data_IF_505931987603
#
_entry.id   IF_505931987603
#
_cell.length_a   1.000
_cell.length_b   1.000
_cell.length_c   1.000
_cell.angle_alpha   90.00
_cell.angle_beta   90.00
_cell.angle_gamma   90.00
#
_symmetry.space_group_name_H-M   'P 1'
#
loop_
_entity.id
_entity.type
_entity.pdbx_description
1 polymer ?
#
# COMPACT_ATOMS: atom_id res chain seq x y z
N UNK A 1 -0.17 -23.78 -10.24
CA UNK A 1 -1.09 -23.95 -10.23
C UNK A 1 -0.98 -22.45 -11.31
N UNK A 2 -1.73 -22.79 -12.80
CA UNK A 2 -2.51 -21.81 -13.52
C UNK A 2 -3.66 -21.18 -13.40
N UNK A 3 -3.56 -19.84 -13.02
CA UNK A 3 -4.90 -19.46 -12.96
C UNK A 3 -5.35 -18.86 -13.90
N UNK A 4 -6.60 -18.69 -14.78
CA UNK A 4 -7.05 -18.03 -15.88
C UNK A 4 -7.48 -16.32 -15.29
N UNK A 5 -7.04 -15.40 -15.66
CA UNK A 5 -7.34 -14.48 -15.31
C UNK A 5 -8.10 -13.48 -16.38
N UNK A 6 -9.35 -13.36 -16.30
CA UNK A 6 -9.88 -12.34 -17.51
C UNK A 6 -10.05 -11.02 -17.16
N UNK A 7 -8.89 -9.95 -17.55
CA UNK A 7 -8.35 -8.82 -17.26
C UNK A 7 -9.83 -7.88 -18.17
N UNK A 8 -10.83 -7.28 -17.59
CA UNK A 8 -12.20 -6.54 -18.36
C UNK A 8 -11.48 -4.95 -18.94
N UNK A 9 -10.72 -4.72 -17.87
CA UNK A 9 -10.24 -2.89 -17.92
C UNK A 9 -8.47 -3.27 -18.44
N UNK A 10 -8.57 -1.96 -19.45
CA UNK A 10 -7.06 -1.80 -19.68
C UNK A 10 -6.45 -0.81 -19.19
N UNK A 11 -4.77 -0.60 -19.21
CA UNK A 11 -4.41 0.74 -18.83
C UNK A 11 -4.17 0.38 -16.98
N UNK A 12 -4.45 0.02 -16.25
CA UNK A 12 -4.41 -0.36 -14.61
C UNK A 12 -3.26 -0.79 -13.86
N UNK A 13 -3.01 -0.67 -12.76
CA UNK A 13 -2.35 -1.16 -11.49
C UNK A 13 -3.11 -1.77 -10.62
N UNK A 14 -2.73 -3.13 -10.47
CA UNK A 14 -3.10 -3.90 -9.42
C UNK A 14 -1.77 -5.08 -8.97
N UNK A 15 -2.26 -5.63 -8.12
CA UNK A 15 -1.08 -6.84 -7.29
C UNK A 15 -1.47 -8.17 -7.39
N UNK A 16 -0.78 -8.87 -7.25
CA UNK A 16 -1.39 -10.08 -6.84
C UNK A 16 -0.70 -10.51 -5.49
N UNK A 17 -1.30 -11.31 -4.32
CA UNK A 17 -1.00 -12.47 -3.47
C UNK A 17 -1.35 -13.05 -2.52
N UNK A 18 -0.75 -14.26 -1.93
CA UNK A 18 -1.20 -15.27 -1.56
C UNK A 18 -2.37 -15.07 -0.90
N UNK A 19 -3.68 -16.00 -0.98
CA UNK A 19 -4.84 -15.26 -0.39
C UNK A 19 -4.95 -16.62 0.83
N UNK A 20 -3.64 -17.25 1.24
CA UNK A 20 -3.23 -18.01 2.62
C UNK A 20 -2.79 -18.00 3.52
N UNK A 21 -3.61 -17.93 4.59
CA UNK A 21 -2.63 -17.44 5.81
C UNK A 21 -1.94 -16.36 6.02
N UNK A 22 -0.60 -16.04 6.20
CA UNK A 22 -0.10 -14.58 5.89
C UNK A 22 0.59 -15.22 4.85
N UNK A 23 1.45 -16.06 4.05
CA UNK A 23 2.05 -16.16 3.30
C UNK A 23 2.18 -14.74 2.52
N UNK A 24 1.56 -13.76 2.49
CA UNK A 24 1.23 -12.40 1.69
C UNK A 24 1.73 -11.56 2.53
N UNK A 25 2.80 -11.92 2.81
CA UNK A 25 4.50 -11.23 3.94
C UNK A 25 5.35 -11.44 2.28
N UNK A 26 5.30 -12.09 1.99
CA UNK A 26 6.38 -12.87 1.52
C UNK A 26 6.14 -13.14 -0.52
N UNK A 27 4.96 -13.64 -0.76
CA UNK A 27 4.17 -13.66 -1.90
C UNK A 27 3.43 -13.00 -2.45
N UNK A 28 3.86 -12.18 -2.96
CA UNK A 28 3.11 -10.92 -3.44
C UNK A 28 3.73 -10.71 -4.58
N UNK A 29 3.09 -9.81 -5.47
CA UNK A 29 3.59 -8.63 -7.30
C UNK A 29 3.09 -8.19 -7.64
N UNK A 30 3.32 -6.66 -8.20
CA UNK A 30 2.36 -6.03 -9.11
C UNK A 30 2.20 -6.80 -10.05
N UNK A 31 1.22 -6.29 -10.65
CA UNK A 31 0.22 -6.58 -11.88
C UNK A 31 -0.13 -5.60 -12.60
N UNK A 32 0.58 -5.17 -13.66
CA UNK A 32 0.80 -3.85 -14.48
C UNK A 32 0.19 -4.12 -16.20
N UNK A 33 -1.36 -3.47 -16.03
CA UNK A 33 -2.23 -4.03 -17.04
C UNK A 33 -1.62 -2.42 -18.02
N UNK A 34 -0.92 -2.56 -19.38
CA UNK A 34 -0.84 -1.67 -19.95
C UNK A 34 -2.02 -1.01 -21.00
N UNK A 35 -2.08 -0.26 -21.61
CA UNK A 35 -3.34 0.43 -22.25
C UNK A 35 -3.35 -0.53 -23.72
N UNK A 36 -4.44 -0.36 -24.24
CA UNK A 36 -4.03 -1.42 -25.66
C UNK A 36 -3.15 -0.77 -26.70
N UNK A 37 -3.00 -1.40 -27.48
CA UNK A 37 -2.62 -0.56 -28.66
C UNK A 37 -3.31 0.66 -29.11
N UNK A 38 -2.59 1.61 -29.52
CA UNK A 38 -3.54 2.97 -30.19
C UNK A 38 -4.56 3.75 -29.12
N UNK A 39 -4.20 3.05 -27.81
CA UNK A 39 -5.28 3.93 -26.69
C UNK A 39 -4.24 4.77 -25.63
N UNK A 40 -4.34 6.00 -25.71
CA UNK A 40 -3.20 6.88 -24.54
C UNK A 40 -3.47 6.89 -22.98
N UNK A 41 -2.88 7.01 -22.13
CA UNK A 41 -3.42 8.23 -21.22
C UNK A 41 -3.97 8.86 -20.70
N UNK A 42 -4.80 9.51 -20.32
CA UNK A 42 -5.99 10.57 -19.88
C UNK A 42 -5.13 11.61 -19.31
N UNK A 43 -3.44 11.32 -19.49
CA UNK A 43 -2.46 12.66 -19.06
C UNK A 43 -1.24 12.17 -19.63
N UNK A 44 -0.34 13.43 -20.24
CA UNK A 44 0.58 12.91 -20.62
C UNK A 44 1.75 11.90 -20.18
N UNK A 45 2.14 11.50 -21.62
CA UNK A 45 3.04 9.89 -21.87
C UNK A 45 4.31 10.16 -20.52
N UNK A 46 4.31 9.41 -19.62
CA UNK A 46 5.34 9.75 -18.35
C UNK A 46 6.63 9.12 -19.40
N UNK A 47 7.93 9.61 -18.89
CA UNK A 47 8.98 9.36 -19.50
C UNK A 47 9.86 7.77 -18.85
N UNK A 48 9.16 7.21 -17.81
CA UNK A 48 9.41 6.14 -17.33
C UNK A 48 8.33 5.52 -15.93
N UNK A 49 8.05 4.69 -16.14
CA UNK A 49 7.00 4.12 -14.84
C UNK A 49 8.11 3.25 -14.10
N UNK A 50 7.11 2.87 -12.99
CA UNK A 50 8.03 1.93 -11.95
C UNK A 50 7.68 1.77 -10.59
N UNK A 51 7.49 0.15 -10.09
CA UNK A 51 6.31 -0.20 -9.23
C UNK A 51 7.29 0.24 -7.91
N UNK A 52 6.22 0.84 -7.08
CA UNK A 52 7.16 0.92 -5.88
C UNK A 52 5.87 0.03 -4.77
N UNK A 53 6.64 -0.64 -4.53
CA UNK A 53 5.51 -2.05 -3.23
C UNK A 53 5.74 -1.77 -1.90
N UNK A 54 5.04 -1.46 -0.98
CA UNK A 54 5.24 -1.04 0.35
C UNK A 54 4.98 -2.63 0.93
N UNK A 55 5.74 -2.83 1.80
CA UNK A 55 5.49 -4.18 2.66
C UNK A 55 6.02 -4.20 4.00
N UNK A 56 5.86 -5.54 4.96
CA UNK A 56 6.35 -5.51 5.97
C UNK A 56 7.50 -6.30 6.24
N UNK A 57 8.39 -7.12 6.97
CA UNK A 57 9.44 -7.31 6.90
C UNK A 57 9.04 -8.22 8.48
N UNK A 58 9.33 -9.77 8.96
CA UNK A 58 9.71 -10.16 10.18
C UNK A 58 11.05 -11.10 10.46
N UNK A 59 11.89 -11.11 11.36
CA UNK A 59 13.20 -11.99 11.10
C UNK A 59 12.47 -13.00 11.47
N UNK A 60 11.61 -13.66 12.05
CA UNK A 60 10.71 -14.87 12.56
C UNK A 60 9.94 -15.38 11.45
N UNK A 61 9.78 -16.32 10.63
CA UNK A 61 8.95 -17.50 10.64
C UNK A 61 7.79 -16.55 10.72
N UNK A 62 6.95 -16.15 9.51
CA UNK A 62 5.57 -15.03 9.80
C UNK A 62 4.58 -16.32 10.03
N UNK A 63 4.19 -17.75 9.83
CA UNK A 63 3.36 -18.77 10.38
C UNK A 63 3.39 -19.04 11.57
N UNK A 64 5.17 -18.96 11.90
CA UNK A 64 5.11 -19.81 13.36
C UNK A 64 4.73 -18.61 14.31
N UNK A 65 4.93 -17.33 14.29
CA UNK A 65 4.33 -16.20 14.84
C UNK A 65 2.58 -16.39 15.43
N UNK A 66 2.26 -16.30 13.69
CA UNK A 66 0.70 -16.19 13.84
C UNK A 66 0.43 -17.68 14.36
N UNK A 67 0.88 -18.62 14.07
CA UNK A 67 -0.03 -19.83 14.55
C UNK A 67 0.29 -20.25 16.42
N UNK A 68 1.08 -19.47 16.50
CA UNK A 68 1.34 -19.16 18.22
C UNK A 68 0.79 -18.34 18.78
N UNK A 69 0.60 -17.04 18.12
CA UNK A 69 -0.32 -16.30 18.56
C UNK A 69 -1.78 -16.68 18.36
N UNK A 70 -2.31 -17.14 17.61
CA UNK A 70 -3.49 -17.95 17.67
C UNK A 70 -3.87 -18.77 18.60
N UNK A 71 -2.80 -19.62 18.94
CA UNK A 71 -3.28 -20.88 20.20
C UNK A 71 -3.11 -20.30 21.08
N UNK A 72 -2.60 -18.96 21.70
CA UNK A 72 -2.71 -18.10 23.00
C UNK A 72 -3.78 -17.16 22.92
N UNK A 73 -4.49 -16.57 21.69
CA UNK A 73 -5.60 -16.12 21.85
C UNK A 73 -5.42 -14.70 21.99
N UNK A 74 -3.89 -14.12 21.43
CA UNK A 74 -3.10 -12.82 21.32
C UNK A 74 -3.38 -12.51 19.81
N UNK A 75 -2.61 -11.13 20.03
CA UNK A 75 -2.81 -10.64 18.37
C UNK A 75 -1.09 -11.28 18.31
N UNK A 76 -0.77 -11.52 16.70
CA UNK A 76 0.53 -11.79 16.49
C UNK A 76 1.43 -10.71 16.73
N UNK A 77 2.85 -10.39 16.52
CA UNK A 77 3.78 -9.21 16.73
C UNK A 77 3.60 -8.38 15.80
N UNK A 78 4.15 -7.02 16.00
CA UNK A 78 3.89 -6.30 14.73
C UNK A 78 5.56 -6.65 13.74
N UNK A 79 5.33 -5.62 12.82
CA UNK A 79 6.70 -6.10 11.61
C UNK A 79 7.57 -5.58 12.60
N UNK A 80 8.85 -6.38 12.01
CA UNK A 80 10.38 -5.99 12.48
C UNK A 80 10.76 -4.56 11.65
N UNK A 81 10.23 -4.51 10.42
CA UNK A 81 10.41 -3.44 9.28
C UNK A 81 9.24 -3.37 8.05
N UNK A 82 9.26 -1.91 7.99
CA UNK A 82 8.37 -1.92 6.73
C UNK A 82 9.71 -2.10 5.59
N UNK A 83 8.93 -1.93 4.37
CA UNK A 83 10.14 -2.46 3.05
C UNK A 83 9.20 -1.78 2.13
N UNK A 84 10.50 -1.09 1.18
CA UNK A 84 9.80 -0.79 0.08
C UNK A 84 10.69 -1.49 -1.35
N UNK A 85 10.03 -2.22 -1.83
CA UNK A 85 10.64 -3.28 -2.84
C UNK A 85 10.94 -4.31 -2.39
N UNK A 86 11.08 -4.52 -0.83
CA UNK A 86 11.59 -5.96 -0.04
C UNK A 86 12.85 -5.54 0.60
N UNK A 87 12.84 -3.79 0.39
CA UNK A 87 14.19 -3.35 1.51
C UNK A 87 13.82 -2.31 2.38
N UNK A 88 14.41 -2.50 4.06
CA UNK A 88 14.05 -1.52 4.52
C UNK A 88 14.39 -0.22 4.81
N UNK A 89 15.51 -0.10 3.79
CA UNK A 89 16.26 1.36 3.43
C UNK A 89 17.30 1.51 4.28
N UNK A 90 18.24 2.56 4.19
CA UNK A 90 19.08 3.16 4.72
C UNK A 90 19.44 3.44 6.41
N UNK A 91 18.22 3.40 6.86
CA UNK A 91 17.68 3.50 8.67
C UNK A 91 17.92 2.11 8.94
N UNK A 92 18.04 1.03 8.77
CA UNK A 92 17.98 -0.07 9.26
C UNK A 92 19.69 -0.20 9.34
N UNK A 93 19.83 -1.18 10.50
CA UNK A 93 21.19 -2.00 10.11
C UNK A 93 21.55 -2.64 8.94
N UNK A 94 22.45 -2.90 8.71
CA UNK A 94 22.87 -3.80 7.47
C UNK A 94 21.89 -3.55 5.90
N UNK A 95 21.17 -2.24 6.08
CA UNK A 95 20.40 -2.15 5.01
C UNK A 95 20.70 -1.03 3.92
N UNK A 96 21.83 -0.41 4.16
CA UNK A 96 22.08 0.69 4.01
C UNK A 96 22.70 0.67 2.00
N UNK A 97 23.66 -0.55 1.60
CA UNK A 97 23.88 -0.67 0.43
C UNK A 97 23.09 -1.42 -0.20
N UNK A 98 21.48 -1.92 -0.11
CA UNK A 98 20.96 -2.50 -0.61
C UNK A 98 19.32 -1.40 -0.66
N UNK A 99 19.25 -0.40 -0.27
CA UNK A 99 18.40 0.60 -0.08
C UNK A 99 17.90 0.51 -1.45
N UNK A 100 16.68 0.25 -2.13
CA UNK A 100 16.04 0.81 -3.33
C UNK A 100 16.44 1.86 -3.81
N UNK A 101 16.98 1.88 -4.87
CA UNK A 101 16.90 3.49 -5.70
C UNK A 101 16.48 3.32 -7.36
N UNK A 102 15.75 4.66 -7.52
CA UNK A 102 15.55 4.87 -8.65
C UNK A 102 16.24 5.79 -9.14
N UNK A 103 16.75 5.83 -10.66
CA UNK A 103 17.41 7.06 -10.93
C UNK A 103 16.42 7.83 -12.21
N UNK A 104 16.42 9.26 -12.05
CA UNK A 104 15.96 10.46 -12.31
C UNK A 104 16.89 10.95 -13.17
N UNK A 105 16.07 11.93 -14.22
CA UNK A 105 17.04 12.93 -15.60
C UNK A 105 15.91 14.25 -14.90
N UNK A 106 16.62 15.11 -15.00
CA UNK A 106 16.03 16.18 -14.51
C UNK A 106 14.90 16.51 -15.65
N UNK A 107 13.66 17.30 -15.49
CA UNK A 107 13.00 17.92 -15.93
C UNK A 107 11.69 16.86 -16.68
N UNK A 108 12.14 15.45 -16.53
CA UNK A 108 11.29 14.42 -17.10
C UNK A 108 10.57 13.91 -15.91
N UNK A 109 9.02 13.25 -16.60
CA UNK A 109 8.29 12.79 -15.09
C UNK A 109 7.90 11.12 -15.48
N UNK A 110 7.67 11.08 -14.15
CA UNK A 110 7.57 8.98 -14.04
C UNK A 110 6.76 9.15 -13.38
N UNK A 111 6.02 8.14 -13.61
CA UNK A 111 5.24 7.43 -13.31
C UNK A 111 4.72 6.18 -11.88
N UNK A 112 4.71 6.72 -10.97
CA UNK A 112 5.11 5.45 -9.82
C UNK A 112 3.96 4.41 -9.68
N UNK A 113 3.69 3.64 -9.44
CA UNK A 113 2.82 2.49 -9.37
C UNK A 113 2.89 2.14 -7.95
N UNK A 114 2.49 2.66 -7.05
CA UNK A 114 2.55 2.40 -5.99
C UNK A 114 1.85 1.39 -5.35
N UNK A 115 2.03 0.76 -4.52
CA UNK A 115 1.27 -1.02 -4.02
C UNK A 115 1.36 -1.23 -2.50
N UNK A 116 0.63 -0.56 -1.91
CA UNK A 116 0.36 -1.21 -0.38
C UNK A 116 0.30 -3.14 -0.34
N UNK A 117 1.60 -3.24 -0.31
CA UNK A 117 1.12 -4.91 -0.01
C UNK A 117 1.32 -5.53 1.85
N UNK A 118 1.54 -4.56 2.67
CA UNK A 118 1.83 -4.67 4.02
C UNK A 118 0.76 -5.45 4.39
N UNK A 119 0.80 -6.44 5.62
CA UNK A 119 -0.44 -6.75 6.59
C UNK A 119 -0.69 -6.47 7.12
N UNK A 120 -0.92 -5.27 7.41
CA UNK A 120 -1.74 -4.34 8.74
C UNK A 120 -1.40 -3.31 8.84
N UNK A 121 -0.30 -2.44 8.29
CA UNK A 121 -0.43 -1.28 8.75
C UNK A 121 -0.83 0.02 7.05
N UNK A 122 -2.26 0.77 7.41
CA UNK A 122 -2.05 2.20 6.22
C UNK A 122 -0.69 2.96 6.45
N UNK A 123 -0.55 2.96 5.36
CA UNK A 123 1.05 4.20 5.54
C UNK A 123 0.57 5.55 4.65
N UNK A 124 1.39 6.46 5.47
CA UNK A 124 1.65 7.99 5.10
C UNK A 124 3.21 7.31 3.64
N UNK A 125 3.40 7.80 2.64
CA UNK A 125 4.06 7.29 1.40
C UNK A 125 4.12 9.26 1.08
N UNK A 126 6.02 9.77 1.37
CA UNK A 126 6.41 11.48 0.85
C UNK A 126 7.66 10.60 -0.20
N UNK A 127 7.19 12.19 -0.94
CA UNK A 127 8.53 11.80 -1.64
C UNK A 127 9.52 13.34 -1.08
N UNK A 128 10.93 13.28 -0.55
CA UNK A 128 11.99 14.62 -0.09
C UNK A 128 11.43 15.89 -1.35
N UNK A 129 11.08 17.22 -0.91
CA UNK A 129 10.99 17.96 -2.46
C UNK A 129 10.07 18.05 -3.45
N UNK A 130 9.40 16.70 -3.67
CA UNK A 130 8.43 16.03 -5.00
C UNK A 130 6.99 16.32 -4.59
N UNK A 131 6.85 16.88 -5.50
CA UNK A 131 4.79 16.62 -5.56
C UNK A 131 4.87 15.33 -6.13
N UNK A 132 3.14 14.74 -5.89
CA UNK A 132 3.11 14.01 -6.46
C UNK A 132 1.69 14.28 -6.77
N UNK A 133 1.44 14.14 -8.22
CA UNK A 133 -0.10 13.97 -8.93
C UNK A 133 -0.74 12.59 -9.33
N UNK A 134 -1.32 12.46 -8.06
CA UNK A 134 -1.98 10.89 -8.38
C UNK A 134 -3.43 11.47 -9.54
N UNK A 135 -3.14 10.34 -10.23
CA UNK A 135 -4.05 9.64 -11.70
C UNK A 135 -4.61 8.85 -11.54
N UNK A 136 -4.47 7.54 -10.81
CA UNK A 136 -5.31 6.55 -10.60
C UNK A 136 -5.12 5.81 -9.28
N UNK A 137 -6.29 5.29 -8.99
CA UNK A 137 -6.69 4.57 -7.44
C UNK A 137 -7.11 3.47 -8.01
N UNK A 138 -6.61 1.89 -7.40
CA UNK A 138 -7.21 0.97 -7.67
C UNK A 138 -8.18 0.20 -9.15
N UNK A 139 -6.85 0.53 -9.77
CA UNK A 139 -7.20 0.18 -11.44
C UNK A 139 -8.37 1.26 -11.84
N UNK A 140 -8.71 2.58 -11.51
CA UNK A 140 -9.53 3.52 -12.04
C UNK A 140 -9.00 4.65 -11.91
N UNK A 141 -9.41 5.45 -13.23
CA UNK A 141 -8.53 6.17 -13.13
C UNK A 141 -9.33 7.65 -12.41
N UNK A 142 -8.45 8.57 -11.69
CA UNK A 142 -8.84 9.84 -10.89
C UNK A 142 -8.73 10.88 -11.60
N UNK A 143 -9.85 12.09 -11.04
CA UNK A 143 -9.70 13.34 -10.99
C UNK A 143 -8.80 13.55 -10.32
N UNK A 144 -7.30 14.21 -11.74
CA UNK A 144 -5.71 14.43 -11.16
C UNK A 144 -6.16 15.17 -9.59
N UNK A 145 -5.01 15.05 -8.61
CA UNK A 145 -4.50 15.74 -7.66
C UNK A 145 -3.32 16.10 -7.06
N UNK A 146 -2.74 16.97 -6.92
CA UNK A 146 -1.32 17.31 -6.58
C UNK A 146 -1.28 17.30 -4.88
N UNK A 147 -0.53 16.22 -4.46
CA UNK A 147 0.03 16.06 -3.28
C UNK A 147 1.24 15.96 -2.53
N UNK A 148 1.77 16.41 -1.43
CA UNK A 148 3.60 16.16 -0.86
C UNK A 148 3.19 14.44 0.07
N UNK A 149 2.11 14.07 0.41
CA UNK A 149 1.92 13.42 1.37
C UNK A 149 0.59 12.42 0.63
N UNK A 150 1.01 10.63 0.43
CA UNK A 150 -0.28 9.80 0.22
C UNK A 150 -0.49 9.26 1.61
N UNK A 151 -1.86 8.65 1.63
CA UNK A 151 -2.10 7.87 2.80
C UNK A 151 -2.73 6.75 1.75
N UNK A 152 -2.10 5.66 1.88
CA UNK A 152 -2.67 4.23 1.23
C UNK A 152 -2.36 2.69 2.59
N UNK A 153 -3.93 2.22 2.02
CA UNK A 153 -4.08 1.13 3.00
C UNK A 153 -3.92 0.01 2.40
N UNK A 154 -3.57 -0.64 3.27
CA UNK A 154 -3.22 -2.73 2.97
C UNK A 154 -4.43 -2.58 1.57
N UNK A 155 -3.97 -3.47 0.64
CA UNK A 155 -4.70 -3.71 -0.84
C UNK A 155 -4.91 -2.42 -1.50
N UNK A 156 -4.47 -1.25 -1.21
CA UNK A 156 -4.81 -0.33 -2.60
C UNK A 156 -3.69 -0.02 -3.39
N UNK A 157 -3.65 0.16 -4.35
CA UNK A 157 -2.89 0.39 -5.70
C UNK A 157 -2.79 2.13 -5.28
N UNK A 158 -2.02 3.23 -5.81
CA UNK A 158 -2.20 4.42 -6.33
C UNK A 158 -1.00 4.97 -7.31
N UNK A 159 -1.55 5.49 -8.56
CA UNK A 159 -0.75 5.89 -9.54
C UNK A 159 -0.37 7.21 -9.13
N UNK A 160 0.73 7.58 -9.01
CA UNK A 160 1.23 8.94 -9.15
C UNK A 160 1.88 9.61 -10.22
N UNK A 161 2.03 10.84 -10.51
CA UNK A 161 3.13 11.11 -11.39
C UNK A 161 4.10 12.10 -10.53
N UNK A 162 5.48 12.03 -11.10
CA UNK A 162 6.59 12.79 -10.37
C UNK A 162 7.19 13.23 -11.29
N UNK A 163 7.54 14.88 -11.01
CA UNK A 163 8.10 15.48 -11.95
C UNK A 163 9.68 15.66 -11.58
N UNK A 164 10.56 15.17 -12.12
CA UNK A 164 12.45 15.32 -11.41
C UNK A 164 12.54 16.58 -11.69
N UNK A 165 11.49 17.64 -10.95
CA UNK A 165 12.15 19.68 -10.67
C UNK A 165 12.79 20.14 -9.78
N UNK A 166 13.63 19.11 -9.08
CA UNK A 166 13.90 19.75 -8.38
C UNK A 166 15.75 19.84 -8.67
N UNK A 167 16.45 20.27 -7.76
CA UNK A 167 17.75 20.49 -7.86
C UNK A 167 18.45 19.17 -7.80
N UNK A 168 19.25 19.00 -8.95
CA UNK A 168 20.08 17.94 -9.14
C UNK A 168 20.54 17.07 -7.57
N UNK A 169 20.06 16.18 -6.83
CA UNK A 169 20.53 15.52 -5.98
C UNK A 169 19.98 14.21 -5.65
N UNK A 170 20.13 13.85 -4.47
CA UNK A 170 19.13 12.52 -3.84
C UNK A 170 18.39 12.81 -3.03
N UNK A 171 17.58 12.73 -2.59
CA UNK A 171 15.65 12.48 -2.38
C UNK A 171 15.18 11.20 -1.80
N UNK A 172 14.69 11.08 -0.23
CA UNK A 172 14.85 9.96 0.12
C UNK A 172 12.77 9.99 -0.22
N UNK A 173 12.74 8.70 -0.92
CA UNK A 173 10.90 8.35 -0.91
C UNK A 173 11.25 7.71 0.55
N UNK A 174 10.08 7.94 1.51
CA UNK A 174 9.41 7.28 2.72
C UNK A 174 8.14 7.09 3.08
N UNK A 175 8.41 5.92 3.71
CA UNK A 175 7.05 5.47 4.49
C UNK A 175 6.79 5.42 6.31
N UNK A 176 5.36 5.40 6.56
CA UNK A 176 5.46 5.58 7.80
C UNK A 176 4.00 5.01 8.00
N UNK A 177 4.13 4.36 9.18
CA UNK A 177 2.42 4.05 9.45
C UNK A 177 1.37 5.22 10.02
N UNK A 178 0.09 5.35 9.33
CA UNK A 178 -0.57 6.20 10.36
C UNK A 178 -1.56 5.35 10.77
N UNK A 179 -2.04 5.60 12.29
CA UNK A 179 -2.48 4.83 13.32
C UNK A 179 -3.05 6.01 14.28
N UNK A 180 -4.27 5.52 14.23
CA UNK A 180 -5.36 6.62 15.24
C UNK A 180 -5.73 6.04 16.11
N UNK A 181 -5.54 4.60 16.42
CA UNK A 181 -6.47 4.19 17.22
C UNK A 181 -4.95 3.20 18.34
N UNK A 182 -5.83 3.28 19.77
CA UNK A 182 -4.28 2.41 20.40
C UNK A 182 -3.89 1.09 20.38
N UNK A 183 -3.68 0.59 19.06
CA UNK A 183 -2.83 -0.67 19.05
C UNK A 183 -1.46 -0.31 18.28
N UNK A 184 -0.66 -1.51 18.72
CA UNK A 184 0.83 -1.60 18.39
C UNK A 184 0.99 -1.46 16.99
N UNK A 185 1.76 -0.83 16.50
CA UNK A 185 2.46 -0.95 15.35
C UNK A 185 3.99 -0.54 15.28
N UNK A 186 4.41 -1.21 13.87
CA UNK A 186 5.72 -1.43 13.75
C UNK A 186 5.83 0.54 13.49
N UNK A 187 6.14 1.56 14.47
CA UNK A 187 6.83 2.71 14.41
C UNK A 187 7.80 3.42 13.43
N UNK A 188 8.28 1.99 12.48
CA UNK A 188 9.80 2.72 12.27
C UNK A 188 9.49 2.86 10.74
N UNK A 189 10.37 4.62 10.31
CA UNK A 189 10.09 5.16 9.27
C UNK A 189 10.89 3.61 7.95
N UNK A 190 10.71 3.07 6.69
CA UNK A 190 10.79 2.87 5.66
C UNK A 190 11.95 3.92 4.72
N UNK A 191 12.77 3.42 4.17
CA UNK A 191 13.32 4.24 2.83
C UNK A 191 13.54 3.66 1.76
N UNK A 192 13.47 4.68 0.41
CA UNK A 192 14.34 4.48 -0.41
C UNK A 192 14.69 5.59 -1.39
N UNK A 193 15.13 5.77 -2.26
CA UNK A 193 16.05 6.72 -3.02
C UNK A 193 15.67 7.35 -4.53
N UNK A 194 15.16 7.86 -4.35
CA UNK A 194 15.07 9.24 -5.75
C UNK A 194 16.27 9.82 -5.66
N UNK A 195 17.22 8.76 -6.80
CA UNK A 195 18.79 9.96 -7.62
C UNK A 195 18.64 10.37 -8.56
N UNK A 196 18.71 11.41 -8.54
CA UNK A 196 19.45 12.27 -10.38
C UNK A 196 20.50 11.83 -10.79
N UNK A 197 20.38 11.38 -11.76
CA UNK A 197 21.24 11.14 -12.91
C UNK A 197 22.69 11.76 -12.42
N UNK A 198 23.76 11.37 -12.83
CA UNK A 198 25.11 12.18 -12.58
C UNK A 198 25.38 12.23 -11.11
N UNK A 199 24.75 12.34 -10.29
CA UNK A 199 24.99 12.26 -8.99
C UNK A 199 25.63 11.38 -8.26
N UNK A 200 27.04 11.52 -7.26
CA UNK A 200 27.53 11.00 -6.73
C UNK A 200 26.43 10.05 -5.55
N UNK A 201 26.85 8.79 -5.29
CA UNK A 201 26.41 7.73 -4.48
C UNK A 201 26.80 8.34 -2.87
N UNK A 202 28.01 9.26 -2.71
CA UNK A 202 27.84 9.41 -1.41
C UNK A 202 27.40 10.91 -0.76
N UNK A 203 26.49 11.04 -1.84
CA UNK A 203 25.45 12.64 -1.73
C UNK A 203 24.46 11.96 -0.28
N UNK A 204 24.31 12.18 0.42
CA UNK A 204 22.96 12.40 1.28
C UNK A 204 21.78 12.44 1.20
N UNK A 205 20.83 11.55 1.05
CA UNK A 205 19.80 12.26 0.46
C UNK A 205 18.74 13.11 1.37
N UNK A 206 18.41 13.84 1.28
CA UNK A 206 17.41 14.86 1.82
C UNK A 206 16.01 13.72 2.68
N UNK A 207 15.48 14.16 3.78
CA UNK A 207 14.64 13.24 3.93
C UNK A 207 13.73 14.23 3.88
N UNK A 208 12.31 13.94 3.43
CA UNK A 208 10.85 13.97 3.20
C UNK A 208 10.39 14.61 4.96
N UNK A 209 9.40 15.51 5.37
CA UNK A 209 8.46 15.78 6.03
C UNK A 209 7.55 14.85 6.13
N UNK A 210 7.83 13.64 6.71
CA UNK A 210 6.02 12.60 6.90
C UNK A 210 5.30 13.63 8.03
N UNK A 211 3.79 13.34 8.12
CA UNK A 211 2.93 14.15 9.06
C UNK A 211 3.40 13.14 10.07
N UNK A 212 2.78 13.15 11.38
CA UNK A 212 2.86 12.12 12.59
C UNK A 212 2.04 11.56 12.39
N UNK A 213 2.42 10.01 12.86
CA UNK A 213 1.25 8.71 12.88
C UNK A 213 0.00 8.99 13.29
N UNK A 214 -0.28 9.66 13.91
CA UNK A 214 -1.58 10.07 14.57
C UNK A 214 -2.58 11.06 14.02
N UNK A 215 -1.76 11.38 12.95
CA UNK A 215 -2.33 12.61 12.30
C UNK A 215 -3.89 12.46 11.57
N UNK A 216 -4.73 12.48 11.83
CA UNK A 216 -6.47 12.24 11.29
C UNK A 216 -6.40 13.57 10.37
N UNK A 217 -6.17 14.72 10.41
CA UNK A 217 -6.56 15.03 9.78
C UNK A 217 -5.85 15.62 8.26
N UNK A 218 -4.48 15.00 8.14
CA UNK A 218 -3.70 14.71 7.02
C UNK A 218 -4.76 13.41 5.91
N UNK A 219 -5.05 12.34 7.16
CA UNK A 219 -5.66 11.05 6.31
C UNK A 219 -6.94 11.57 5.83
N UNK A 220 -8.19 12.07 6.72
CA UNK A 220 -9.38 12.68 6.17
C UNK A 220 -9.56 13.65 5.36
N UNK A 221 -8.02 14.82 4.87
CA UNK A 221 -8.11 15.36 3.67
C UNK A 221 -7.79 14.67 2.34
N UNK A 222 -6.63 14.23 2.81
CA UNK A 222 -6.43 13.01 1.03
C UNK A 222 -7.22 12.52 0.73
N UNK A 223 -8.53 11.74 2.30
CA UNK A 223 -9.63 10.63 1.40
C UNK A 223 -10.79 11.94 0.49
N UNK A 224 -10.88 12.91 1.00
CA UNK A 224 -12.05 13.62 0.82
C UNK A 224 -11.53 13.80 -0.61
N UNK A 225 -10.14 13.78 -1.36
CA UNK A 225 -9.86 14.57 -2.78
C UNK A 225 -10.13 13.23 -4.29
N UNK A 226 -10.43 12.15 -3.25
CA UNK A 226 -10.59 11.58 -3.99
C UNK A 226 -11.74 10.62 -4.78
N UNK A 227 -11.69 11.08 -6.08
CA UNK A 227 -13.15 11.32 -6.81
C UNK A 227 -12.31 10.46 -8.31
N UNK A 228 -13.45 9.95 -9.39
CA UNK A 228 -12.96 9.31 -10.06
C UNK A 228 -13.34 10.22 -11.57
N UNK A 229 -12.18 9.98 -12.40
CA UNK A 229 -12.21 10.82 -13.83
C UNK A 229 -13.25 11.32 -14.00
N UNK A 230 -14.44 10.62 -14.26
CA UNK A 230 -15.34 10.84 -14.95
C UNK A 230 -15.47 11.68 -16.25
N UNK A 231 -14.91 11.29 -16.98
CA UNK A 231 -15.05 11.87 -18.81
C UNK A 231 -15.90 11.12 -19.58
N UNK A 232 -16.15 11.77 -21.13
CA UNK A 232 -16.68 10.77 -22.10
C UNK A 232 -15.72 9.23 -22.26
N UNK A 233 -14.51 9.55 -22.30
CA UNK A 233 -14.13 8.23 -22.65
C UNK A 233 -13.86 7.05 -21.70
N UNK A 234 -13.99 7.85 -20.18
CA UNK A 234 -13.65 7.25 -18.70
C UNK A 234 -14.96 7.48 -17.88
N UNK A 235 -16.03 7.40 -18.49
CA UNK A 235 -17.36 7.66 -18.06
C UNK A 235 -17.74 6.71 -16.14
N UNK A 236 -18.10 7.24 -15.11
CA UNK A 236 -18.02 7.13 -13.87
C UNK A 236 -19.59 6.72 -13.62
N UNK A 237 -19.99 5.30 -13.63
CA UNK A 237 -21.22 4.81 -13.81
C UNK A 237 -21.92 4.78 -12.47
N UNK A 238 -22.53 5.70 -11.68
CA UNK A 238 -23.14 5.74 -10.37
C UNK A 238 -24.28 5.03 -10.58
N UNK A 239 -24.37 3.50 -9.85
CA UNK A 239 -26.45 3.59 -9.38
C UNK A 239 -27.16 4.48 -8.94
N UNK A 240 -27.81 5.17 -9.59
CA UNK A 240 -28.92 6.10 -8.84
C UNK A 240 -29.89 5.46 -8.19
N UNK A 241 -30.62 3.95 -8.51
CA UNK A 241 -31.34 3.68 -7.98
C UNK A 241 -31.04 2.44 -7.26
N UNK A 242 -31.38 2.35 -6.01
CA UNK A 242 -30.63 1.61 -4.77
C UNK A 242 -31.63 0.43 -4.08
N UNK A 243 -31.38 -0.86 -4.86
CA UNK A 243 -32.57 -1.98 -4.46
C UNK A 243 -32.30 -2.12 -2.93
N UNK A 244 -31.36 -2.15 -2.22
CA UNK A 244 -30.89 -2.97 -0.77
C UNK A 244 -30.00 -1.75 -0.25
N UNK A 245 -30.39 -1.52 1.21
CA UNK A 245 -29.92 -0.96 2.03
C UNK A 245 -29.34 -1.95 2.93
N UNK A 246 -27.89 -2.25 2.97
CA UNK A 246 -27.02 -3.04 4.39
C UNK A 246 -26.19 -1.98 4.88
N UNK A 247 -26.25 -2.47 6.34
CA UNK A 247 -25.48 -1.66 7.45
C UNK A 247 -24.39 -2.37 8.21
N UNK A 248 -23.25 -2.61 8.16
CA UNK A 248 -22.30 -3.10 8.82
C UNK A 248 -21.77 -2.25 9.58
N UNK A 249 -21.46 -3.66 10.67
CA UNK A 249 -20.51 -2.52 12.30
C UNK A 249 -19.47 -3.65 11.95
N UNK A 250 -18.38 -3.04 11.80
CA UNK A 250 -17.48 -3.79 11.94
C UNK A 250 -16.35 -4.13 13.64
N UNK A 251 -16.36 -4.74 14.17
CA UNK A 251 -16.07 -4.39 15.33
C UNK A 251 -14.60 -5.79 16.32
N UNK A 252 -13.30 -5.27 16.55
CA UNK A 252 -12.76 -6.50 17.29
C UNK A 252 -13.69 -6.44 19.20
N UNK A 253 -13.24 -7.56 19.14
CA UNK A 253 -13.68 -8.00 20.70
C UNK A 253 -13.01 -9.79 20.93
N UNK A 254 -13.67 -9.75 21.88
CA UNK A 254 -12.93 -10.99 22.53
C UNK A 254 -13.74 -12.48 23.23
N UNK A 255 -13.61 -13.44 22.72
CA UNK A 255 -14.60 -14.29 23.01
C UNK A 255 -13.76 -14.98 24.20
N UNK A 256 -14.73 -16.07 24.72
CA UNK A 256 -14.13 -17.48 25.94
C UNK A 256 -13.14 -17.96 25.23
N UNK A 257 -11.51 -18.28 25.70
CA UNK A 257 -11.37 -19.85 25.63
C UNK A 257 -10.46 -19.66 26.67
N UNK A 258 -11.26 -21.11 26.68
CA UNK A 258 -10.28 -22.00 28.07
C UNK A 258 -8.76 -22.56 27.60
N UNK A 259 -8.44 -22.65 26.44
CA UNK A 259 -6.96 -23.09 26.31
C UNK A 259 -6.60 -21.99 26.28
N UNK A 260 -6.89 -20.54 25.88
CA UNK A 260 -6.29 -19.93 25.64
C UNK A 260 -5.11 -18.94 26.82
N UNK A 261 -4.04 -18.29 26.52
CA UNK A 261 -3.45 -17.65 28.12
C UNK A 261 -3.98 -17.25 29.29
N UNK A 262 -5.02 -16.07 28.80
CA UNK A 262 -5.81 -15.13 29.38
C UNK A 262 -7.39 -15.83 29.64
N UNK A 263 -7.90 -16.75 29.02
CA UNK A 263 -9.17 -17.49 29.50
C UNK A 263 -9.64 -16.97 28.04
N UNK A 264 -9.21 -15.75 27.21
CA UNK A 264 -9.85 -15.11 25.86
C UNK A 264 -9.39 -15.73 24.51
N UNK A 265 -9.92 -14.97 23.65
CA UNK A 265 -9.46 -15.06 22.36
C UNK A 265 -10.03 -13.78 21.42
N UNK A 266 -8.92 -12.77 20.85
CA UNK A 266 -9.15 -11.81 20.27
C UNK A 266 -9.86 -12.34 19.14
N UNK A 267 -11.01 -11.66 18.84
CA UNK A 267 -11.49 -11.83 17.24
C UNK A 267 -12.50 -10.61 16.73
N UNK A 268 -12.46 -10.88 15.94
CA UNK A 268 -13.18 -9.66 14.52
C UNK A 268 -14.82 -10.14 14.27
N UNK A 269 -15.53 -8.69 14.06
CA UNK A 269 -16.75 -9.38 13.34
C UNK A 269 -17.70 -8.44 12.37
N UNK A 270 -18.46 -8.56 11.53
CA UNK A 270 -19.14 -8.38 10.75
C UNK A 270 -20.59 -7.98 11.52
N UNK A 271 -20.90 -7.74 11.79
CA UNK A 271 -22.94 -7.48 12.13
C UNK A 271 -23.17 -8.41 13.70
N UNK A 272 -21.50 -8.58 14.41
CA UNK A 272 -21.57 -9.23 15.68
C UNK A 272 -21.22 -11.04 15.11
N UNK A 273 -20.90 -10.93 14.06
CA UNK A 273 -20.80 -12.68 13.25
C UNK A 273 -19.40 -12.47 12.98
N UNK A 274 -18.38 -13.73 13.77
CA UNK A 274 -17.18 -14.37 13.95
C UNK A 274 -17.15 -14.77 12.12
N UNK A 275 -16.48 -14.42 11.42
CA UNK A 275 -16.64 -16.09 10.10
C UNK A 275 -15.01 -16.93 11.17
N UNK A 276 -15.60 -18.02 10.60
CA UNK A 276 -14.91 -19.10 11.23
C UNK A 276 -14.64 -19.64 9.50
N UNK A 277 -13.82 -19.80 9.09
CA UNK A 277 -12.94 -20.47 7.85
C UNK A 277 -13.72 -22.08 8.04
N UNK A 278 -14.45 -22.82 6.57
CA UNK A 278 -14.83 -24.04 6.54
C UNK A 278 -14.00 -24.95 6.37
N UNK A 279 -14.08 -26.28 6.06
CA UNK A 279 -13.55 -26.95 6.14
C UNK A 279 -13.28 -27.36 4.37
N UNK A 280 -14.50 -27.14 4.03
CA UNK A 280 -14.95 -26.96 2.64
C UNK A 280 -14.67 -25.59 1.71
N UNK A 281 -13.94 -25.66 0.60
CA UNK A 281 -14.48 -23.84 -0.17
C UNK A 281 -16.17 -23.79 -0.05
N UNK A 282 -16.73 -22.32 0.36
CA UNK A 282 -17.74 -22.46 0.01
C UNK A 282 -18.47 -22.20 -1.14
N UNK A 283 -17.46 -22.06 -2.20
CA UNK A 283 -17.98 -22.38 -3.67
C UNK A 283 -18.28 -24.30 -4.20
N UNK A 284 -17.94 -24.67 -3.67
CA UNK A 284 -18.17 -26.43 -3.89
C UNK A 284 -19.10 -26.76 -2.65
N UNK A 285 -19.81 -26.11 -1.97
CA UNK A 285 -20.94 -26.33 -1.13
C UNK A 285 -22.58 -25.94 -1.51
#
# INVERSE_FOLDING_TARGET
LFYLSHVLFSNRTLWWHAHILWLRATVYGAIVIMPKEGTMFPFPKPHKETEIILGEWWNSDVETLVNRANKMGLPPPTSDAHTINGKPGSLFPCSLKHTFSMEVEAGKTYLLRIINAALNDELFFTIAGHNMTVVEIDAVYTKPFTTRVILIAPGQTTNVLIKADQSPSRYFMAARPFMDAPVPVDNKTVTAILHYKDIPKTVIPSMPKLPAPNNTNVAMSYNKRLKSLNTPQFPAKVPLKVDRHLFYTIGLGANPCSSCQNGTQLTASLNNITFVMPKVGLLQA
#
